data_IF_261882872025
#
_entry.id   IF_261882872025
#
_cell.length_a   1.000
_cell.length_b   1.000
_cell.length_c   1.000
_cell.angle_alpha   90.00
_cell.angle_beta   90.00
_cell.angle_gamma   90.00
#
_symmetry.space_group_name_H-M   'P 1'
#
loop_
_entity.id
_entity.type
_entity.pdbx_description
1 polymer ?
#
# COMPACT_ATOMS: atom_id res chain seq x y z
N UNK A 1 -26.35 -20.48 -26.73
CA UNK A 1 -25.86 -19.08 -27.04
C UNK A 1 -25.08 -18.43 -25.65
N UNK A 2 -25.37 -18.56 -24.38
CA UNK A 2 -24.87 -18.32 -23.52
C UNK A 2 -23.06 -18.64 -22.66
N UNK A 3 -22.47 -19.33 -23.46
CA UNK A 3 -21.23 -19.73 -23.15
C UNK A 3 -20.31 -18.60 -24.03
N UNK A 4 -20.89 -17.79 -25.15
CA UNK A 4 -19.89 -16.83 -26.26
C UNK A 4 -20.26 -15.68 -25.36
N UNK A 5 -21.12 -15.48 -24.71
CA UNK A 5 -20.99 -14.09 -23.97
C UNK A 5 -20.16 -13.69 -22.59
N UNK A 6 -19.52 -14.83 -21.61
CA UNK A 6 -18.72 -15.62 -20.67
C UNK A 6 -17.22 -15.21 -21.41
N UNK A 7 -17.58 -15.80 -22.68
CA UNK A 7 -15.78 -16.03 -23.40
C UNK A 7 -15.49 -14.31 -23.68
N UNK A 8 -16.68 -13.62 -24.13
CA UNK A 8 -16.36 -12.42 -24.93
C UNK A 8 -15.60 -11.23 -23.94
N UNK A 9 -16.31 -11.19 -22.80
CA UNK A 9 -15.31 -10.70 -21.57
C UNK A 9 -14.35 -10.74 -20.90
N UNK A 10 -13.87 -11.95 -21.28
CA UNK A 10 -12.18 -12.22 -20.95
C UNK A 10 -11.11 -11.75 -21.87
N UNK A 11 -11.55 -10.99 -22.87
CA UNK A 11 -10.57 -10.10 -24.40
C UNK A 11 -10.76 -8.73 -23.78
N UNK A 12 -11.28 -8.26 -23.12
CA UNK A 12 -11.17 -6.75 -23.04
C UNK A 12 -10.29 -6.28 -22.09
N UNK A 13 -9.44 -5.52 -22.90
CA UNK A 13 -8.22 -4.98 -22.05
C UNK A 13 -8.76 -3.43 -21.29
N UNK A 14 -8.63 -3.31 -19.74
CA UNK A 14 -8.65 -2.15 -19.29
C UNK A 14 -7.41 -1.50 -19.15
N UNK A 15 -7.49 -0.14 -19.24
CA UNK A 15 -6.08 0.92 -19.08
C UNK A 15 -6.72 1.26 -17.91
N UNK A 16 -6.31 1.24 -16.57
CA UNK A 16 -6.59 2.29 -14.99
C UNK A 16 -5.64 2.53 -14.84
N UNK A 17 -5.62 3.99 -14.09
CA UNK A 17 -4.71 4.50 -13.03
C UNK A 17 -4.44 3.21 -11.79
N UNK A 18 -4.13 3.39 -11.37
CA UNK A 18 -3.50 2.17 -9.83
C UNK A 18 -3.97 3.62 -9.12
N UNK A 19 -3.88 5.16 -8.66
CA UNK A 19 -4.01 6.04 -8.19
C UNK A 19 -5.84 6.03 -7.96
N UNK A 20 -6.38 5.54 -9.24
CA UNK A 20 -8.30 5.85 -9.04
C UNK A 20 -8.44 4.31 -8.45
N UNK A 21 -7.85 3.82 -7.96
CA UNK A 21 -8.33 2.42 -7.67
C UNK A 21 -8.54 2.59 -5.72
N UNK A 22 -8.06 3.82 -5.41
CA UNK A 22 -8.39 4.23 -3.93
C UNK A 22 -8.92 5.22 -3.83
N UNK A 23 -10.26 5.33 -3.25
CA UNK A 23 -11.01 6.83 -3.33
C UNK A 23 -10.40 7.42 -2.38
N UNK A 24 -10.52 8.70 -3.47
CA UNK A 24 -10.06 10.18 -2.34
C UNK A 24 -10.42 10.31 -0.82
N UNK A 25 -11.05 10.14 -0.61
CA UNK A 25 -12.18 10.19 0.69
C UNK A 25 -11.78 8.77 1.38
N UNK A 26 -10.94 8.24 1.04
CA UNK A 26 -10.23 6.64 1.93
C UNK A 26 -9.51 7.35 3.35
N UNK A 27 -9.56 6.51 4.39
CA UNK A 27 -9.36 6.67 5.43
C UNK A 27 -7.53 6.75 5.57
N UNK A 28 -6.42 5.65 4.40
CA UNK A 28 -5.87 6.04 4.56
C UNK A 28 -5.22 6.90 3.94
N UNK A 29 -5.35 8.09 3.16
CA UNK A 29 -5.00 8.85 2.08
C UNK A 29 -5.36 10.29 3.52
N UNK A 30 -6.45 9.59 4.30
CA UNK A 30 -6.54 11.23 5.35
C UNK A 30 -5.44 11.09 6.05
N UNK A 31 -4.76 9.83 6.88
CA UNK A 31 -4.32 9.06 7.86
C UNK A 31 -2.46 9.47 7.10
N UNK A 32 -2.24 9.51 6.19
CA UNK A 32 -1.15 9.70 5.10
C UNK A 32 -0.69 11.48 5.12
N UNK A 33 -1.79 12.05 4.95
CA UNK A 33 -1.58 13.62 4.95
C UNK A 33 -1.97 14.31 6.31
N UNK A 34 -1.99 13.37 7.73
CA UNK A 34 -2.61 14.14 8.77
C UNK A 34 -1.06 13.42 9.85
N UNK A 35 -0.60 12.45 9.21
CA UNK A 35 0.76 11.61 9.68
C UNK A 35 1.77 12.30 9.40
N UNK A 36 2.66 12.88 10.26
CA UNK A 36 4.31 13.11 9.94
C UNK A 36 4.74 12.05 10.11
N UNK A 37 5.25 11.43 9.00
CA UNK A 37 6.10 10.15 9.71
C UNK A 37 7.63 10.30 10.09
N UNK A 38 8.08 11.45 9.83
CA UNK A 38 9.43 11.83 9.78
C UNK A 38 10.21 11.20 11.65
N UNK A 39 9.16 11.35 12.37
CA UNK A 39 8.99 11.00 13.86
C UNK A 39 9.76 9.33 13.71
N UNK A 40 9.61 8.61 12.71
CA UNK A 40 9.91 7.21 12.65
C UNK A 40 11.09 6.90 12.51
N UNK A 41 11.99 7.89 11.95
CA UNK A 41 13.25 8.07 11.28
C UNK A 41 14.15 8.12 13.09
N UNK A 42 13.71 9.08 14.23
CA UNK A 42 14.61 9.89 15.08
C UNK A 42 14.47 8.90 15.93
N UNK A 43 13.25 8.03 16.23
CA UNK A 43 13.39 6.67 16.84
C UNK A 43 14.04 5.68 16.23
N UNK A 44 14.26 5.26 15.02
CA UNK A 44 14.85 4.12 15.26
C UNK A 44 16.52 4.15 14.70
N UNK A 45 17.11 5.68 14.76
CA UNK A 45 18.37 6.32 13.90
C UNK A 45 19.36 5.58 14.10
N UNK A 46 19.32 4.96 16.02
CA UNK A 46 20.45 4.51 16.62
C UNK A 46 20.01 2.45 16.59
N UNK A 47 19.15 2.44 15.82
CA UNK A 47 18.95 0.77 15.65
C UNK A 47 19.59 0.27 14.07
N UNK A 48 19.47 1.10 13.54
CA UNK A 48 19.57 0.47 11.95
C UNK A 48 21.57 0.69 12.01
N UNK A 49 22.12 -0.03 11.37
CA UNK A 49 23.14 -0.12 11.06
C UNK A 49 24.02 0.95 10.16
N UNK A 50 24.41 2.26 10.25
CA UNK A 50 25.51 3.03 9.47
C UNK A 50 25.75 2.13 8.15
N UNK A 51 26.45 1.00 8.44
CA UNK A 51 27.33 0.84 7.29
C UNK A 51 27.09 -0.18 6.50
N UNK A 52 25.99 -0.26 5.79
CA UNK A 52 25.49 -1.36 4.84
C UNK A 52 25.43 -1.08 3.36
N UNK A 53 26.39 -1.63 2.33
CA UNK A 53 26.51 -1.79 1.36
C UNK A 53 24.81 -2.12 0.50
N UNK A 54 23.91 -2.56 1.31
CA UNK A 54 22.73 -2.83 1.00
C UNK A 54 21.45 -1.96 2.20
N UNK A 55 20.76 -0.97 2.03
CA UNK A 55 20.18 -0.16 2.14
C UNK A 55 19.06 -1.19 3.28
N UNK A 56 18.59 -1.33 4.48
CA UNK A 56 17.74 -2.13 4.73
C UNK A 56 16.28 -1.74 4.56
N UNK A 57 15.60 -2.27 4.61
CA UNK A 57 13.75 -1.90 4.20
C UNK A 57 13.29 -0.72 5.49
N UNK A 58 12.57 0.20 4.38
CA UNK A 58 12.57 1.38 4.61
C UNK A 58 11.56 1.81 5.84
N UNK A 59 12.12 2.45 7.31
CA UNK A 59 11.62 1.76 8.73
C UNK A 59 10.14 2.67 8.31
N UNK A 60 9.81 3.49 7.99
CA UNK A 60 8.26 4.08 7.48
C UNK A 60 7.68 3.29 6.44
N UNK A 61 7.71 2.15 5.84
CA UNK A 61 7.15 1.37 4.80
C UNK A 61 6.90 -0.02 5.96
N UNK A 62 8.36 -0.21 6.41
CA UNK A 62 8.00 -0.86 7.74
C UNK A 62 6.31 -1.07 8.49
N UNK A 63 6.14 0.23 9.18
CA UNK A 63 5.15 0.48 9.62
C UNK A 63 3.77 0.79 8.88
N UNK A 64 4.06 1.39 7.69
CA UNK A 64 3.10 1.61 6.84
C UNK A 64 2.09 0.01 6.68
N UNK A 65 2.87 -0.73 6.50
CA UNK A 65 2.31 -2.13 6.18
C UNK A 65 1.08 -2.85 6.85
N UNK A 66 1.41 -3.26 8.22
CA UNK A 66 0.57 -3.15 9.51
C UNK A 66 -0.66 -2.58 9.33
N UNK A 67 0.01 -1.12 9.59
CA UNK A 67 -1.27 0.14 9.80
C UNK A 67 -2.41 0.04 8.66
N UNK A 68 -1.62 -0.15 7.20
CA UNK A 68 -2.71 -0.64 5.92
C UNK A 68 -3.54 -1.84 6.08
N UNK A 69 -2.89 -3.63 6.66
CA UNK A 69 -3.55 -4.20 7.02
C UNK A 69 -4.58 -4.37 8.17
N UNK A 70 -4.83 -3.29 9.14
CA UNK A 70 -5.42 -2.96 9.85
C UNK A 70 -6.64 -2.10 8.98
N UNK A 71 -6.38 -1.06 8.94
CA UNK A 71 -7.30 0.17 8.35
C UNK A 71 -8.41 -0.36 7.43
N UNK A 72 -8.09 -1.67 6.35
CA UNK A 72 -9.11 -2.45 5.69
C UNK A 72 -9.66 -3.31 5.95
N UNK A 73 -11.19 -3.45 5.51
CA UNK A 73 -11.78 -4.53 6.43
C UNK A 73 -11.79 -5.67 5.92
N UNK A 74 -11.60 -6.83 6.57
CA UNK A 74 -11.11 -7.94 5.56
C UNK A 74 -9.67 -8.34 5.46
N UNK A 75 -9.44 -9.57 5.83
CA UNK A 75 -8.35 -10.23 5.97
C UNK A 75 -7.47 -10.74 4.22
N UNK A 76 -7.77 -9.87 3.46
CA UNK A 76 -7.51 -10.10 1.91
C UNK A 76 -5.37 -10.19 1.66
N UNK A 77 -4.80 -9.91 2.02
CA UNK A 77 -3.50 -10.37 2.02
C UNK A 77 -3.23 -11.31 2.66
N UNK A 78 -3.75 -11.86 3.41
CA UNK A 78 -3.11 -12.81 4.10
C UNK A 78 -3.84 -14.38 3.37
#
# INVERSE_FOLDING_TARGET
MKIQEKEKNRKQLQIICIDDLVPQDHLLRMADKAINWTFIYELVQGKYFNSMDRPGINPVALIKIPFIQYSVPGNRFI
#
